data_IF_397010564841
#
_entry.id   IF_397010564841
#
_cell.length_a   1.000
_cell.length_b   1.000
_cell.length_c   1.000
_cell.angle_alpha   90.00
_cell.angle_beta   90.00
_cell.angle_gamma   90.00
#
_symmetry.space_group_name_H-M   'P 1'
#
loop_
_entity.id
_entity.type
_entity.pdbx_description
1 polymer ?
#
# COMPACT_ATOMS: atom_id res chain seq x y z
N UNK A 1 17.72 -1.59 5.94
CA UNK A 1 17.27 -0.97 7.30
C UNK A 1 15.57 -2.49 7.15
N UNK A 2 16.00 -3.40 8.52
CA UNK A 2 15.13 -4.20 9.05
C UNK A 2 14.14 -4.16 8.70
N UNK A 3 13.13 -4.73 7.34
CA UNK A 3 12.28 -5.35 7.01
C UNK A 3 11.14 -6.49 7.20
N UNK A 4 11.98 -7.39 8.05
CA UNK A 4 11.07 -8.90 8.40
C UNK A 4 9.57 -8.68 8.77
N UNK A 5 9.24 -8.03 9.19
CA UNK A 5 8.14 -7.66 10.05
C UNK A 5 7.24 -7.15 9.07
N UNK A 6 7.10 -6.01 8.18
CA UNK A 6 6.79 -5.55 6.66
C UNK A 6 6.80 -6.99 6.14
N UNK A 7 7.60 -7.17 5.73
CA UNK A 7 7.39 -8.79 4.92
C UNK A 7 6.01 -9.68 5.81
N UNK A 8 6.13 -10.23 6.62
CA UNK A 8 5.69 -10.86 7.45
C UNK A 8 4.02 -10.34 7.11
N UNK A 9 3.67 -8.85 6.99
CA UNK A 9 2.48 -8.68 7.06
C UNK A 9 2.13 -8.33 5.82
N UNK A 10 2.74 -8.25 4.70
CA UNK A 10 2.09 -8.34 3.39
C UNK A 10 2.13 -10.08 3.09
N UNK A 11 3.21 -10.94 3.19
CA UNK A 11 2.51 -12.31 3.45
C UNK A 11 1.22 -12.40 3.67
N UNK A 12 1.01 -11.94 4.76
CA UNK A 12 -0.34 -12.10 5.26
C UNK A 12 -1.60 -11.66 4.73
N UNK A 13 -1.27 -9.92 4.45
CA UNK A 13 -2.33 -9.74 3.60
C UNK A 13 -2.76 -10.24 2.01
N UNK A 14 -1.40 -10.50 1.78
CA UNK A 14 -1.50 -11.73 0.37
C UNK A 14 -2.19 -13.27 0.11
N UNK A 15 -1.97 -13.81 1.73
CA UNK A 15 -2.92 -14.86 1.88
C UNK A 15 -4.64 -14.36 1.80
N UNK A 16 -4.83 -13.07 2.83
CA UNK A 16 -6.26 -12.91 3.30
C UNK A 16 -7.12 -12.17 1.30
N UNK A 17 -6.05 -11.80 0.32
CA UNK A 17 -6.24 -11.31 -0.65
C UNK A 17 -6.94 -12.95 -1.85
N UNK A 18 -5.60 -13.50 -1.77
CA UNK A 18 -6.02 -14.83 -2.08
C UNK A 18 -7.20 -15.61 -1.66
N UNK A 19 -7.54 -15.54 -0.74
CA UNK A 19 -8.83 -16.26 -0.02
C UNK A 19 -9.78 -15.71 -0.76
N UNK A 20 -9.95 -14.67 -1.26
CA UNK A 20 -11.12 -14.13 -2.12
C UNK A 20 -10.88 -14.21 -3.72
N UNK A 21 -11.36 -15.06 -4.24
CA UNK A 21 -11.59 -15.58 -5.68
C UNK A 21 -12.31 -14.27 -6.76
N UNK A 22 -11.91 -14.65 -7.74
CA UNK A 22 -13.38 -13.63 -8.50
C UNK A 22 -14.33 -13.83 -8.30
N UNK A 23 -14.84 -15.61 -7.78
CA UNK A 23 -16.42 -15.92 -7.94
C UNK A 23 -16.67 -16.20 -6.42
N UNK A 24 -16.05 -15.65 -5.44
CA UNK A 24 -16.67 -16.11 -3.70
C UNK A 24 -17.83 -15.00 -3.86
N UNK A 25 -18.96 -15.16 -3.40
CA UNK A 25 -19.87 -14.69 -3.49
C UNK A 25 -19.96 -13.62 -2.29
N UNK A 26 -19.49 -12.25 -3.09
CA UNK A 26 -19.77 -10.76 -2.41
C UNK A 26 -20.90 -10.14 -2.70
N UNK A 27 -21.56 -9.31 -1.39
CA UNK A 27 -22.34 -8.18 -2.66
C UNK A 27 -21.54 -7.53 -2.95
N UNK A 28 -21.89 -6.43 -3.93
CA UNK A 28 -21.71 -5.11 -4.67
C UNK A 28 -20.31 -4.44 -3.90
N UNK A 29 -21.10 -3.91 -2.72
CA UNK A 29 -20.68 -2.95 -1.58
C UNK A 29 -19.02 -3.21 -1.15
N UNK A 30 -18.94 -4.39 -0.45
CA UNK A 30 -18.01 -5.71 -0.24
C UNK A 30 -17.19 -5.93 -1.37
N UNK A 31 -17.27 -6.15 -2.29
CA UNK A 31 -16.86 -6.24 -3.52
C UNK A 31 -15.91 -4.87 -3.70
N UNK A 32 -16.50 -4.05 -3.78
CA UNK A 32 -15.93 -2.69 -4.72
C UNK A 32 -15.22 -2.17 -3.46
N UNK A 33 -14.95 -2.33 -2.37
CA UNK A 33 -14.16 -2.12 -1.37
C UNK A 33 -12.97 -3.19 -1.67
N UNK A 34 -13.29 -4.46 -1.31
CA UNK A 34 -11.98 -5.54 -1.48
C UNK A 34 -11.17 -4.77 -2.80
N UNK A 35 -11.61 -4.16 -3.84
CA UNK A 35 -11.04 -3.97 -5.29
C UNK A 35 -10.53 -2.75 -4.78
N UNK A 36 -11.19 -1.78 -4.24
CA UNK A 36 -10.76 -0.47 -3.76
C UNK A 36 -9.58 -0.37 -3.12
N UNK A 37 -9.37 -1.58 -2.46
CA UNK A 37 -7.99 -1.63 -1.22
C UNK A 37 -7.17 -2.02 -2.18
N UNK A 38 -7.06 -2.92 -2.67
CA UNK A 38 -5.96 -3.89 -3.79
C UNK A 38 -5.00 -2.49 -4.69
N UNK A 39 -5.81 -2.11 -5.16
CA UNK A 39 -5.76 -0.49 -5.99
C UNK A 39 -5.18 0.20 -5.22
N UNK A 40 -5.40 0.84 -4.00
CA UNK A 40 -5.09 1.26 -3.29
C UNK A 40 -3.22 0.81 -2.65
N UNK A 41 -3.05 0.37 -2.40
CA UNK A 41 -2.44 -0.46 -1.24
C UNK A 41 -1.05 -0.61 -2.53
N UNK A 42 -1.86 -1.34 -4.06
CA UNK A 42 -1.01 -1.37 -4.98
C UNK A 42 -0.16 0.01 -5.36
N UNK A 43 -0.96 0.91 -5.19
CA UNK A 43 -0.81 2.51 -5.89
C UNK A 43 0.19 2.97 -4.89
N UNK A 44 0.13 2.62 -3.29
CA UNK A 44 0.47 3.30 -2.32
C UNK A 44 2.42 3.03 -2.50
N UNK A 45 2.15 1.97 -2.70
CA UNK A 45 3.33 1.13 -2.64
C UNK A 45 4.28 1.49 -3.93
N UNK A 46 3.95 1.95 -5.00
CA UNK A 46 4.84 2.72 -5.96
C UNK A 46 4.74 3.74 -5.81
N UNK A 47 4.22 4.40 -5.00
CA UNK A 47 4.22 5.80 -4.76
C UNK A 47 5.56 6.01 -3.86
N UNK A 48 5.76 5.18 -2.41
CA UNK A 48 6.57 4.99 -1.69
C UNK A 48 8.07 4.56 -2.28
N UNK A 49 7.82 3.35 -3.70
CA UNK A 49 8.72 3.24 -4.05
C UNK A 49 9.75 4.13 -4.56
N UNK A 50 8.76 4.93 -5.40
CA UNK A 50 9.50 6.43 -6.24
C UNK A 50 9.89 7.88 -5.20
N UNK A 51 9.39 7.80 -3.78
CA UNK A 51 10.08 8.57 -3.07
C UNK A 51 11.52 7.68 -2.22
N UNK A 52 11.25 6.28 -2.23
CA UNK A 52 12.52 5.78 -2.18
C UNK A 52 13.68 5.96 -2.84
N UNK A 53 13.54 6.12 -3.68
CA UNK A 53 14.63 6.06 -5.61
C UNK A 53 15.40 7.88 -5.34
N UNK A 54 14.09 8.64 -4.89
CA UNK A 54 14.50 10.27 -4.50
C UNK A 54 15.51 10.28 -3.72
N UNK A 55 15.29 9.52 -2.75
CA UNK A 55 15.94 9.55 -1.02
C UNK A 55 17.58 9.06 -1.56
N UNK A 56 17.49 7.76 -2.76
CA UNK A 56 18.40 7.26 -2.54
C UNK A 56 19.69 7.98 -3.90
N UNK A 57 18.81 8.57 -4.51
CA UNK A 57 19.67 9.86 -5.56
C UNK A 57 19.96 11.11 -4.81
N UNK A 58 19.77 11.26 -3.68
CA UNK A 58 20.43 12.52 -2.53
C UNK A 58 19.14 13.62 -2.69
N UNK A 59 17.84 13.09 -3.28
CA UNK A 59 17.21 14.16 -3.09
C UNK A 59 16.15 13.93 -1.96
N UNK A 60 15.57 15.41 -0.89
CA UNK A 60 14.50 15.54 -0.40
C UNK A 60 13.20 14.17 -1.13
N UNK A 61 12.89 13.17 -0.24
CA UNK A 61 11.83 12.46 -0.78
C UNK A 61 10.25 12.95 0.09
N UNK A 62 9.53 12.93 -0.90
CA UNK A 62 8.02 13.25 -1.14
C UNK A 62 7.02 12.33 -1.12
N UNK A 63 6.66 11.66 -0.08
CA UNK A 63 5.29 10.57 -0.23
C UNK A 63 3.99 11.25 -0.17
N UNK A 64 3.41 11.56 -1.38
CA UNK A 64 1.64 11.94 -1.46
C UNK A 64 0.85 11.19 -2.35
N UNK A 65 -0.07 10.36 -0.89
CA UNK A 65 -0.89 9.70 -1.22
C UNK A 65 -2.26 10.18 -2.05
N UNK A 66 -2.33 11.38 -2.78
CA UNK A 66 -3.05 11.18 -3.47
C UNK A 66 -3.60 10.65 -4.58
N UNK A 67 -2.35 10.14 -5.61
CA UNK A 67 -2.77 9.29 -6.52
C UNK A 67 -3.20 7.94 -5.65
N UNK A 68 -3.04 7.58 -4.64
CA UNK A 68 -3.60 5.88 -4.10
C UNK A 68 -5.11 6.42 -3.52
N UNK A 69 -5.41 7.69 -3.67
CA UNK A 69 -6.76 8.03 -2.94
C UNK A 69 -7.64 8.89 -4.14
N UNK A 70 -7.12 8.69 -5.60
CA UNK A 70 -7.73 9.05 -6.32
C UNK A 70 -9.29 8.20 -6.95
N UNK A 71 -10.33 9.01 -6.77
CA UNK A 71 -11.47 7.84 -7.14
C UNK A 71 -11.17 7.54 -8.98
N UNK A 72 -10.78 8.13 -9.78
CA UNK A 72 -11.71 8.19 -10.89
C UNK A 72 -9.55 7.04 -11.81
N UNK A 73 -8.87 7.31 -10.94
CA UNK A 73 -7.77 6.38 -10.83
C UNK A 73 -8.00 4.90 -10.48
N UNK A 74 -8.39 5.01 -9.46
CA UNK A 74 -9.04 3.72 -9.02
C UNK A 74 -9.62 2.63 -9.72
N UNK A 75 -10.86 3.53 -9.84
CA UNK A 75 -12.15 3.32 -10.78
C UNK A 75 -11.71 2.80 -12.34
N UNK A 76 -10.59 3.79 -12.77
CA UNK A 76 -9.89 2.93 -14.12
C UNK A 76 -9.14 1.78 -14.00
N UNK A 77 -8.17 1.78 -12.66
CA UNK A 77 -7.46 1.00 -12.53
C UNK A 77 -8.43 -0.76 -12.20
N UNK A 78 -9.58 -0.46 -11.29
CA UNK A 78 -10.73 -1.60 -11.29
C UNK A 78 -11.14 -2.44 -12.71
N UNK A 79 -11.64 -1.03 -13.26
CA UNK A 79 -12.44 -1.21 -14.62
C UNK A 79 -11.52 -1.78 -15.32
N UNK A 80 -9.95 -1.94 -15.82
CA UNK A 80 -8.82 -2.19 -16.54
C UNK A 80 -8.30 -3.54 -15.88
N UNK A 81 -8.55 -4.21 -14.98
CA UNK A 81 -7.89 -5.56 -14.44
C UNK A 81 -8.77 -6.56 -13.64
N UNK A 82 -8.31 -7.63 -13.54
CA UNK A 82 -9.25 -8.89 -13.30
C UNK A 82 -8.92 -8.94 -11.23
N UNK A 83 -9.27 -9.27 -10.57
CA UNK A 83 -8.90 -9.55 -9.24
C UNK A 83 -7.40 -9.81 -8.85
N UNK A 84 -7.06 -11.02 -9.60
CA UNK A 84 -6.01 -11.73 -9.92
C UNK A 84 -4.73 -10.91 -10.30
N UNK A 85 -5.32 -10.28 -10.96
CA UNK A 85 -4.07 -9.29 -11.85
C UNK A 85 -4.08 -7.91 -10.95
N UNK A 86 -4.75 -7.54 -9.85
CA UNK A 86 -4.44 -6.44 -8.69
C UNK A 86 -3.89 -6.99 -7.74
N UNK A 87 -4.05 -8.31 -7.18
CA UNK A 87 -3.06 -9.11 -6.25
C UNK A 87 -1.84 -9.28 -6.89
N UNK A 88 -1.29 -8.78 -8.47
CA UNK A 88 -0.63 -9.42 -8.87
C UNK A 88 0.45 -8.01 -8.71
N UNK A 89 -0.35 -6.84 -9.04
CA UNK A 89 0.25 -5.82 -8.84
C UNK A 89 0.33 -5.05 -7.61
N UNK A 90 -0.82 -5.54 -6.62
CA UNK A 90 0.15 -5.44 -4.83
C UNK A 90 1.95 -6.29 -4.79
N UNK A 91 1.39 -7.51 -5.65
CA UNK A 91 2.62 -8.68 -5.04
C UNK A 91 4.07 -7.79 -5.52
N UNK A 92 3.74 -7.69 -7.25
CA UNK A 92 4.83 -6.89 -7.81
C UNK A 92 5.83 -5.36 -7.08
N UNK A 93 4.39 -4.46 -6.80
CA UNK A 93 4.84 -2.98 -6.28
C UNK A 93 5.43 -3.12 -4.50
N UNK A 94 4.87 -4.18 -4.02
CA UNK A 94 5.32 -4.48 -2.88
C UNK A 94 6.80 -5.15 -3.46
N UNK A 95 7.32 -6.03 -4.16
CA UNK A 95 8.44 -6.87 -4.20
C UNK A 95 9.94 -5.68 -4.59
N UNK A 96 9.21 -4.67 -5.05
CA UNK A 96 9.94 -3.63 -5.73
C UNK A 96 10.50 -2.48 -4.66
N UNK A 97 8.99 -1.91 -3.75
CA UNK A 97 9.91 -1.62 -2.50
C UNK A 97 10.41 -1.91 -1.29
N UNK A 98 10.54 -3.22 -1.15
CA UNK A 98 11.27 -4.16 -0.42
C UNK A 98 12.41 -4.09 -0.66
N UNK A 99 12.89 -4.03 -2.00
CA UNK A 99 13.91 -4.13 -2.36
C UNK A 99 14.50 -2.57 -2.34
N UNK A 100 13.92 -1.89 -2.32
CA UNK A 100 14.29 -0.17 -2.14
C UNK A 100 14.75 0.16 -0.86
N UNK A 101 14.06 -0.39 0.12
CA UNK A 101 14.38 0.09 1.15
C UNK A 101 14.80 -1.37 2.07
N UNK A 102 15.25 -2.67 1.68
CA UNK A 102 16.39 -3.03 2.03
C UNK A 102 17.56 -2.57 2.29
N UNK A 103 18.32 -1.94 0.99
CA UNK A 103 19.04 -1.20 0.63
C UNK A 103 19.47 0.00 1.59
N UNK A 104 18.78 0.41 2.65
CA UNK A 104 18.67 1.79 3.19
C UNK A 104 20.06 1.48 4.30
N UNK A 105 20.63 2.19 4.43
CA UNK A 105 21.68 2.48 6.13
C UNK A 105 20.63 2.59 7.14
N UNK A 106 21.00 2.78 8.04
CA UNK A 106 20.82 3.22 9.27
C UNK A 106 20.59 4.82 9.42
N UNK A 107 21.62 5.45 8.39
CA UNK A 107 21.07 6.75 7.96
C UNK A 107 20.38 7.16 7.28
N UNK A 108 19.87 6.27 6.37
CA UNK A 108 18.86 6.31 4.94
C UNK A 108 17.83 6.18 5.94
N UNK A 109 17.91 5.37 7.14
CA UNK A 109 16.41 5.00 7.73
C UNK A 109 16.16 6.18 8.73
N UNK A 110 16.42 7.53 8.47
CA UNK A 110 16.61 8.51 9.93
C UNK A 110 16.12 9.70 9.18
N UNK A 111 16.55 9.76 7.75
CA UNK A 111 16.36 10.43 6.81
C UNK A 111 15.30 11.34 6.69
N UNK A 112 14.88 12.34 6.87
CA UNK A 112 13.47 13.06 6.61
C UNK A 112 12.94 13.11 5.44
N UNK A 113 11.38 12.69 5.51
CA UNK A 113 10.54 12.48 4.46
C UNK A 113 9.71 13.68 4.41
N UNK A 114 8.98 14.10 3.53
CA UNK A 114 7.65 15.04 3.63
C UNK A 114 6.38 13.88 3.00
N UNK A 115 5.26 13.74 3.93
CA UNK A 115 4.08 13.25 3.65
C UNK A 115 2.92 14.00 3.32
N UNK A 116 2.46 13.91 2.69
CA UNK A 116 1.11 14.48 2.23
C UNK A 116 -0.08 13.60 2.25
N UNK A 117 -0.73 14.11 3.03
CA UNK A 117 -1.79 13.29 3.07
C UNK A 117 -3.26 14.01 2.48
N UNK A 118 -4.15 12.78 1.81
CA UNK A 118 -5.40 12.89 1.34
C UNK A 118 -6.14 11.77 2.11
N UNK A 119 -7.82 12.19 2.14
CA UNK A 119 -9.02 10.84 2.76
C UNK A 119 -9.08 10.41 1.42
N UNK A 120 -10.14 9.63 1.18
CA UNK A 120 -10.79 8.14 0.55
C UNK A 120 -11.18 9.40 -0.37
N UNK A 121 -11.72 10.21 -0.36
CA UNK A 121 -12.04 11.07 -1.38
C UNK A 121 -11.51 12.07 -2.33
N UNK A 122 -10.17 12.03 -2.07
CA UNK A 122 -8.82 12.84 -2.75
C UNK A 122 -8.39 14.14 -1.93
N UNK A 123 -9.15 14.48 -0.56
CA UNK A 123 -9.35 15.67 -0.16
C UNK A 123 -8.14 15.60 0.57
N UNK A 124 -7.58 17.09 0.51
CA UNK A 124 -6.17 17.25 1.65
C UNK A 124 -6.52 17.11 2.89
N UNK A 125 -5.79 16.13 3.51
CA UNK A 125 -5.81 16.22 5.00
C UNK A 125 -4.83 16.95 5.43
N UNK A 126 -3.80 16.87 5.39
CA UNK A 126 -2.82 17.36 6.07
C UNK A 126 -1.02 16.99 5.32
N UNK A 127 -0.04 17.88 6.22
CA UNK A 127 0.89 17.41 5.38
C UNK A 127 1.91 17.36 6.84
N UNK A 128 2.82 16.09 6.71
CA UNK A 128 3.42 15.80 7.92
C UNK A 128 5.11 15.49 7.30
N UNK A 129 6.00 15.77 8.54
CA UNK A 129 7.64 15.51 8.53
C UNK A 129 7.62 13.98 9.15
N UNK A 130 8.74 13.27 8.60
CA UNK A 130 8.86 12.24 9.30
C UNK A 130 9.95 11.30 8.54
N UNK A 131 11.04 10.17 9.68
CA UNK A 131 11.59 9.72 8.96
C UNK A 131 10.53 8.45 8.21
N UNK A 132 12.14 7.84 7.15
CA UNK A 132 11.70 6.29 6.62
C UNK A 132 11.16 5.27 7.52
N UNK A 133 12.23 5.10 8.67
CA UNK A 133 11.63 4.16 9.95
C UNK A 133 10.46 4.33 10.36
N UNK A 134 10.00 5.61 10.72
CA UNK A 134 7.93 6.07 11.20
C UNK A 134 7.08 5.88 9.72
N UNK A 135 8.11 5.95 9.07
CA UNK A 135 6.87 5.68 7.71
C UNK A 135 6.63 3.90 7.71
N UNK A 136 7.85 3.58 7.30
CA UNK A 136 7.76 2.11 7.60
C UNK A 136 7.16 1.35 8.56
N UNK A 137 7.47 1.71 10.26
CA UNK A 137 6.99 1.31 11.20
C UNK A 137 5.21 1.28 10.80
N UNK A 138 4.60 2.47 10.89
CA UNK A 138 3.39 2.94 10.55
C UNK A 138 2.48 2.02 9.52
N UNK A 139 3.31 1.76 8.47
CA UNK A 139 2.70 0.35 7.70
C UNK A 139 2.79 -0.95 8.16
N UNK A 140 3.66 -1.44 9.07
CA UNK A 140 3.98 -2.40 9.32
C UNK A 140 3.68 -2.85 10.66
N UNK A 141 3.24 -2.07 11.06
CA UNK A 141 2.06 -1.99 12.79
C UNK A 141 0.38 -1.52 12.06
N UNK A 142 0.04 -0.75 11.74
CA UNK A 142 -1.30 -0.03 11.31
C UNK A 142 -2.05 0.08 9.86
N UNK A 143 -1.44 0.31 9.02
CA UNK A 143 -1.86 -0.08 7.52
C UNK A 143 -2.08 -0.97 6.67
N UNK A 144 -0.90 -1.87 6.84
CA UNK A 144 -0.72 -2.91 6.11
C UNK A 144 -1.82 -4.19 7.30
N UNK A 145 -1.69 -4.44 8.16
CA UNK A 145 -2.49 -5.53 9.31
C UNK A 145 -4.00 -4.72 9.10
N UNK A 146 -4.01 -3.72 8.56
CA UNK A 146 -5.32 -2.72 8.99
C UNK A 146 -5.77 -3.11 7.34
N UNK A 147 -5.63 -3.05 6.41
CA UNK A 147 -6.31 -3.65 5.10
C UNK A 147 -6.26 -5.27 4.92
N UNK A 148 -5.46 -5.93 5.77
CA UNK A 148 -5.48 -7.62 5.92
C UNK A 148 -6.59 -8.06 6.98
N UNK A 149 -6.63 -7.29 7.66
CA UNK A 149 -8.31 -7.61 9.02
C UNK A 149 -9.54 -7.17 7.61
N UNK A 150 -9.24 -5.93 7.31
CA UNK A 150 -10.45 -5.75 6.58
C UNK A 150 -11.03 -6.69 5.22
N UNK A 151 -9.29 -7.06 4.52
CA UNK A 151 -9.72 -8.44 3.80
C UNK A 151 -10.27 -9.65 4.01
N UNK A 152 -9.82 -10.33 5.61
CA UNK A 152 -10.04 -11.03 6.05
C UNK A 152 -11.49 -10.87 6.36
N UNK A 153 -12.13 -10.07 6.84
CA UNK A 153 -13.61 -9.67 7.13
C UNK A 153 -14.80 -9.57 6.44
N UNK A 154 -14.23 -9.28 4.54
CA UNK A 154 -14.97 -9.42 3.39
C UNK A 154 -15.25 -11.13 3.52
N UNK A 155 -14.40 -11.70 3.91
CA UNK A 155 -14.83 -13.41 3.46
C UNK A 155 -16.08 -13.82 4.30
N UNK A 156 -17.25 -13.98 4.11
CA UNK A 156 -19.08 -14.78 4.87
C UNK A 156 -18.03 -15.27 6.02
N UNK A 157 -18.34 -15.77 7.19
CA UNK A 157 -18.01 -16.68 7.99
C UNK A 157 -18.78 -17.57 8.03
N UNK A 158 -18.23 -18.63 7.68
CA UNK A 158 -18.84 -20.34 7.14
C UNK A 158 -19.55 -20.17 8.73
#
# INVERSE_FOLDING_TARGET
MDVTELTAAYRQLLVAAEAISADTPLDAETRDDVDWRLCHIALADRIIANAAREQLSGHTAVVDNQPSMDPDRIASMISTSTHPQRIDNVRRNWAELRTLIETYSSLDAQAQLKLRMHDRNGEYVSDSVMSWATLIEMRTRQHIPGHQAALANALPTL
#
